data_IF_535391873839
#
_entry.id   IF_535391873839
#
_cell.length_a   1.000
_cell.length_b   1.000
_cell.length_c   1.000
_cell.angle_alpha   90.00
_cell.angle_beta   90.00
_cell.angle_gamma   90.00
#
_symmetry.space_group_name_H-M   'P 1'
#
loop_
_entity.id
_entity.type
_entity.pdbx_description
1 polymer ?
#
# COMPACT_ATOMS: atom_id res chain seq x y z
N UNK A 1 -33.43 14.45 -23.84
CA UNK A 1 -34.64 15.49 -22.70
C UNK A 1 -34.29 16.39 -22.23
N UNK A 2 -32.37 16.11 -21.81
CA UNK A 2 -32.14 16.93 -20.65
C UNK A 2 -32.16 16.66 -19.32
N UNK A 3 -33.02 16.08 -18.96
CA UNK A 3 -33.19 15.99 -17.37
C UNK A 3 -32.47 15.53 -16.10
N UNK A 4 -32.28 16.03 -15.28
CA UNK A 4 -31.22 15.43 -14.41
C UNK A 4 -31.78 15.04 -13.12
N UNK A 5 -30.95 13.72 -13.25
CA UNK A 5 -31.22 12.99 -11.68
C UNK A 5 -30.24 12.78 -10.94
N UNK A 6 -30.44 12.63 -9.61
CA UNK A 6 -29.60 12.70 -8.86
C UNK A 6 -29.45 10.74 -8.47
N UNK A 7 -28.84 10.17 -8.63
CA UNK A 7 -28.53 8.47 -8.93
C UNK A 7 -28.18 8.18 -6.93
N UNK A 8 -26.47 9.38 -7.26
CA UNK A 8 -25.86 8.47 -5.78
C UNK A 8 -25.18 9.94 -4.95
N UNK A 9 -25.64 9.78 -4.14
CA UNK A 9 -25.08 10.92 -2.74
C UNK A 9 -23.89 10.42 -2.02
N UNK A 10 -22.09 11.14 -2.19
CA UNK A 10 -21.33 10.72 -1.35
C UNK A 10 -21.31 12.18 -0.58
N UNK A 11 -20.98 11.77 0.93
CA UNK A 11 -20.97 13.07 2.21
C UNK A 11 -20.00 12.48 2.50
N UNK A 12 -19.01 13.20 3.45
CA UNK A 12 -17.89 12.86 4.20
C UNK A 12 -17.92 14.43 4.91
N UNK A 13 -17.60 14.49 6.32
CA UNK A 13 -17.20 15.83 7.23
C UNK A 13 -15.58 16.12 7.12
N UNK A 14 -15.00 15.30 6.44
CA UNK A 14 -13.81 15.36 5.89
C UNK A 14 -13.50 16.19 4.36
N UNK A 15 -12.94 15.21 4.29
CA UNK A 15 -12.39 15.51 2.30
C UNK A 15 -12.99 14.05 1.82
N UNK A 16 -13.63 13.95 0.58
CA UNK A 16 -13.52 13.08 -0.37
C UNK A 16 -12.51 12.53 -1.05
N UNK A 17 -12.42 11.23 -0.86
CA UNK A 17 -11.32 10.72 -1.94
C UNK A 17 -12.17 10.72 -3.54
N UNK A 18 -11.76 11.32 -4.37
CA UNK A 18 -12.40 11.10 -5.88
C UNK A 18 -12.05 10.00 -6.62
N UNK A 19 -12.37 8.70 -6.86
CA UNK A 19 -12.57 7.70 -7.72
C UNK A 19 -13.32 8.26 -9.10
N UNK A 20 -12.87 9.35 -9.77
CA UNK A 20 -13.86 9.62 -10.49
C UNK A 20 -14.12 9.12 -12.13
N UNK A 21 -14.18 7.48 -11.96
CA UNK A 21 -14.55 6.89 -13.08
C UNK A 21 -15.51 5.86 -12.59
N UNK A 22 -17.04 6.27 -12.82
CA UNK A 22 -18.45 4.96 -12.59
C UNK A 22 -17.93 4.01 -13.74
N UNK A 23 -17.77 2.99 -13.64
CA UNK A 23 -17.68 1.70 -14.74
C UNK A 23 -18.79 1.41 -14.96
N UNK A 24 -19.32 1.85 -16.26
CA UNK A 24 -20.82 0.86 -16.60
C UNK A 24 -20.86 -0.27 -17.01
N UNK A 25 -21.86 -1.21 -16.49
CA UNK A 25 -21.80 -2.25 -16.63
C UNK A 25 -23.59 -3.09 -17.20
N UNK A 26 -23.28 -4.01 -17.91
CA UNK A 26 -24.92 -4.27 -17.26
C UNK A 26 -25.62 -3.21 -18.61
N UNK A 27 -24.92 -3.25 -19.62
CA UNK A 27 -25.57 -2.64 -21.05
C UNK A 27 -26.16 -0.82 -20.64
N UNK A 28 -24.95 -0.44 -19.21
CA UNK A 28 -25.51 0.65 -18.69
C UNK A 28 -26.56 0.78 -17.56
N UNK A 29 -27.10 0.02 -17.30
CA UNK A 29 -28.09 -0.35 -16.11
C UNK A 29 -27.58 -0.41 -14.69
N UNK A 30 -26.42 -0.80 -15.17
CA UNK A 30 -25.20 -0.35 -13.32
C UNK A 30 -24.39 0.38 -13.47
N UNK A 31 -23.54 0.76 -12.76
CA UNK A 31 -21.96 0.80 -12.40
C UNK A 31 -21.00 0.48 -11.40
N UNK A 32 -20.11 0.56 -11.69
CA UNK A 32 -18.72 0.37 -10.36
C UNK A 32 -18.92 1.76 -10.18
N UNK A 33 -18.84 1.59 -8.26
CA UNK A 33 -18.60 3.00 -7.67
C UNK A 33 -17.68 2.93 -6.81
N UNK A 34 -16.19 3.55 -6.55
CA UNK A 34 -15.72 3.44 -5.19
C UNK A 34 -16.27 4.30 -4.02
N UNK A 35 -16.31 3.75 -3.21
CA UNK A 35 -17.39 4.02 -2.00
C UNK A 35 -16.17 4.17 -0.37
N UNK A 36 -16.19 5.24 0.01
CA UNK A 36 -15.65 4.56 2.18
C UNK A 36 -17.38 5.17 2.89
N UNK A 37 -18.19 4.99 2.68
CA UNK A 37 -19.43 4.83 3.10
C UNK A 37 -19.44 3.92 4.00
N UNK A 38 -18.73 3.21 3.99
CA UNK A 38 -18.42 2.05 5.23
C UNK A 38 -17.82 1.88 6.50
N UNK A 39 -16.40 2.74 6.37
CA UNK A 39 -15.74 3.38 7.01
C UNK A 39 -14.27 3.00 6.06
N UNK A 40 -14.37 2.12 4.82
CA UNK A 40 -13.26 1.50 4.51
C UNK A 40 -13.44 1.27 2.90
N UNK A 41 -12.89 2.00 2.12
CA UNK A 41 -12.82 1.70 0.62
C UNK A 41 -13.11 0.04 -0.24
N UNK A 42 -14.43 0.56 -0.76
CA UNK A 42 -14.89 -0.40 -0.99
C UNK A 42 -15.49 -0.15 -2.46
N UNK A 43 -15.70 -1.58 -3.46
CA UNK A 43 -16.51 -1.53 -4.77
C UNK A 43 -17.66 -1.46 -4.41
N UNK A 44 -18.56 -0.97 -4.95
CA UNK A 44 -20.21 -0.78 -5.03
C UNK A 44 -21.10 -0.84 -6.42
N UNK A 45 -21.72 -2.10 -6.40
CA UNK A 45 -22.25 -1.96 -7.72
C UNK A 45 -23.70 -0.74 -7.68
N UNK A 46 -24.01 -0.34 -7.82
CA UNK A 46 -24.87 0.87 -8.41
C UNK A 46 -26.17 0.68 -9.23
N UNK A 47 -27.28 0.66 -9.28
CA UNK A 47 -28.52 0.54 -10.13
C UNK A 47 -28.26 2.07 -10.95
N UNK A 48 -28.37 2.33 -12.16
CA UNK A 48 -28.88 3.99 -12.64
C UNK A 48 -29.73 4.61 -12.37
N UNK A 49 -30.84 3.76 -11.97
CA UNK A 49 -32.17 4.80 -11.06
C UNK A 49 -31.59 5.04 -9.38
N UNK A 50 -30.79 4.62 -9.00
CA UNK A 50 -30.12 4.52 -7.64
C UNK A 50 -30.80 3.93 -6.58
N UNK A 51 -31.73 2.95 -6.82
CA UNK A 51 -32.71 1.99 -5.73
C UNK A 51 -31.61 0.98 -5.67
N UNK A 52 -30.95 0.64 -6.24
CA UNK A 52 -29.75 -0.58 -5.42
C UNK A 52 -28.51 0.05 -5.20
N UNK A 53 -27.76 -0.57 -4.23
CA UNK A 53 -26.32 -0.27 -3.72
C UNK A 53 -26.28 -1.75 -3.17
N UNK A 54 -25.29 -2.10 -3.78
CA UNK A 54 -24.75 -3.82 -3.23
C UNK A 54 -23.02 -3.34 -3.08
N UNK A 55 -22.38 -3.32 -1.97
CA UNK A 55 -21.03 -3.68 -1.75
C UNK A 55 -20.55 -4.96 -2.35
N UNK A 56 -19.88 -4.94 -3.34
CA UNK A 56 -19.06 -6.27 -3.71
C UNK A 56 -17.83 -6.79 -3.13
N UNK A 57 -17.28 -6.14 -1.92
CA UNK A 57 -15.84 -5.85 -1.28
C UNK A 57 -15.98 -5.79 -0.14
N UNK A 58 -17.31 -6.70 1.02
CA UNK A 58 -17.45 -5.79 2.26
C UNK A 58 -16.40 -6.61 2.74
N UNK A 59 -16.03 -6.16 3.88
CA UNK A 59 -14.71 -6.45 5.33
C UNK A 59 -13.86 -5.29 5.89
N UNK A 60 -13.16 -5.47 6.51
CA UNK A 60 -12.56 -4.71 7.09
C UNK A 60 -11.10 -4.56 6.15
N UNK A 61 -11.20 -3.78 5.35
CA UNK A 61 -9.78 -3.89 4.48
C UNK A 61 -10.38 -2.53 3.13
N UNK A 62 -8.81 -1.85 3.00
CA UNK A 62 -9.40 -1.37 1.33
C UNK A 62 -9.03 -1.53 0.47
N UNK A 63 -9.68 -1.54 -0.49
CA UNK A 63 -9.01 -1.49 -2.28
C UNK A 63 -8.20 -0.38 -2.41
N UNK A 64 -7.15 -0.66 -3.53
CA UNK A 64 -6.33 0.00 -3.56
C UNK A 64 -6.44 0.51 -5.00
N UNK A 65 -7.45 -0.51 -6.12
CA UNK A 65 -7.06 -0.57 -7.61
C UNK A 65 -8.25 -1.39 -7.99
N UNK A 66 -9.12 -1.02 -8.70
CA UNK A 66 -9.81 -1.49 -9.78
C UNK A 66 -9.18 -1.75 -10.95
N UNK A 67 -9.07 -3.55 -11.43
CA UNK A 67 -8.31 -4.15 -12.43
C UNK A 67 -9.33 -4.42 -13.47
N UNK A 68 -9.54 -5.09 -13.36
CA UNK A 68 -10.82 -5.29 -14.44
C UNK A 68 -12.48 -6.06 -14.42
N UNK A 69 -13.37 -5.76 -14.93
CA UNK A 69 -14.14 -6.18 -14.59
C UNK A 69 -14.52 -7.06 -15.90
N UNK A 70 -14.97 -8.49 -15.50
CA UNK A 70 -15.59 -9.33 -16.56
C UNK A 70 -17.26 -9.80 -16.25
N UNK A 71 -17.83 -8.95 -17.35
CA UNK A 71 -19.11 -9.53 -16.76
C UNK A 71 -19.63 -9.95 -17.66
N UNK A 72 -19.33 -11.00 -18.55
CA UNK A 72 -19.35 -12.25 -19.19
C UNK A 72 -19.56 -13.49 -17.57
N UNK A 73 -18.57 -13.53 -17.04
CA UNK A 73 -18.60 -14.59 -15.84
C UNK A 73 -18.75 -14.41 -14.61
N UNK A 74 -18.92 -12.78 -14.47
CA UNK A 74 -19.86 -12.11 -13.33
C UNK A 74 -18.55 -11.98 -12.50
N UNK A 75 -17.43 -11.38 -12.87
CA UNK A 75 -16.42 -11.56 -11.74
C UNK A 75 -15.83 -9.77 -11.78
N UNK A 76 -15.32 -9.46 -10.69
CA UNK A 76 -14.94 -7.91 -10.99
C UNK A 76 -13.45 -8.41 -9.89
N UNK A 77 -12.07 -7.67 -10.55
CA UNK A 77 -11.18 -8.06 -10.00
C UNK A 77 -10.21 -6.86 -9.71
N UNK A 78 -9.54 -6.60 -8.19
CA UNK A 78 -8.97 -5.36 -7.75
C UNK A 78 -7.92 -5.55 -7.09
N UNK A 79 -7.06 -4.88 -6.57
CA UNK A 79 -5.96 -4.73 -5.67
C UNK A 79 -6.39 -4.69 -3.61
N UNK A 80 -6.25 -5.42 -3.15
CA UNK A 80 -6.02 -4.99 -1.62
C UNK A 80 -5.02 -5.59 -0.89
N UNK A 81 -5.07 -5.49 0.21
CA UNK A 81 -4.28 -5.65 1.45
C UNK A 81 -4.70 -6.08 2.54
N UNK A 82 -5.52 -7.35 3.19
CA UNK A 82 -6.56 -7.87 3.41
C UNK A 82 -5.51 -7.61 5.27
N UNK A 83 -4.37 -8.51 5.02
CA UNK A 83 -3.28 -9.40 5.51
C UNK A 83 -2.39 -8.33 6.30
N UNK A 84 -1.80 -7.66 5.11
CA UNK A 84 -0.16 -6.68 5.14
C UNK A 84 -0.33 -5.84 4.50
N UNK A 85 -1.08 -4.30 4.81
CA UNK A 85 -1.23 -3.36 4.27
C UNK A 85 0.36 -2.96 3.93
N UNK A 86 1.34 -3.49 4.20
CA UNK A 86 2.75 -3.27 3.47
C UNK A 86 3.03 -3.75 1.81
N UNK A 87 2.22 -4.47 1.33
CA UNK A 87 1.94 -5.21 0.11
C UNK A 87 0.77 -5.45 -0.22
N UNK A 88 0.50 -6.11 -1.68
CA UNK A 88 -0.55 -5.65 -2.55
C UNK A 88 -0.93 -6.98 -3.58
N UNK A 89 -2.03 -7.43 -3.21
CA UNK A 89 -2.33 -9.12 -3.78
C UNK A 89 -3.62 -8.65 -4.69
N UNK A 90 -3.57 -9.41 -5.83
CA UNK A 90 -4.94 -9.42 -6.59
C UNK A 90 -5.87 -10.03 -6.42
N UNK A 91 -7.23 -9.85 -5.94
CA UNK A 91 -8.37 -10.88 -5.55
C UNK A 91 -9.44 -10.70 -6.25
N UNK A 92 -10.38 -11.30 -6.04
CA UNK A 92 -11.71 -10.94 -7.28
C UNK A 92 -13.37 -11.55 -6.38
N UNK A 93 -13.95 -10.58 -6.81
CA UNK A 93 -15.39 -10.79 -5.82
C UNK A 93 -16.57 -10.88 -7.47
N UNK A 94 -17.72 -11.96 -6.58
CA UNK A 94 -18.93 -12.05 -7.91
C UNK A 94 -19.57 -10.22 -7.83
N UNK A 95 -19.83 -10.40 -8.92
CA UNK A 95 -20.26 -8.61 -9.21
C UNK A 95 -21.67 -8.89 -9.01
N UNK A 96 -22.29 -9.68 -8.38
CA UNK A 96 -23.63 -9.66 -7.84
C UNK A 96 -23.49 -9.54 -6.74
N UNK A 97 -22.52 -9.37 -5.63
CA UNK A 97 -22.17 -9.52 -4.38
C UNK A 97 -22.23 -10.77 -3.49
N UNK A 98 -22.68 -11.80 -4.15
CA UNK A 98 -22.49 -12.95 -3.59
C UNK A 98 -21.30 -13.56 -3.18
N UNK A 99 -21.09 -14.53 -2.19
CA UNK A 99 -20.03 -14.91 -1.75
C UNK A 99 -18.96 -14.75 -1.31
N UNK A 100 -17.52 -14.58 -0.51
CA UNK A 100 -16.60 -14.71 -0.68
C UNK A 100 -15.13 -13.71 -1.54
N UNK A 101 -14.55 -13.23 -1.27
CA UNK A 101 -13.38 -12.89 -1.99
C UNK A 101 -12.35 -14.01 -1.63
N UNK A 102 -12.26 -14.26 -3.55
CA UNK A 102 -10.81 -14.86 -3.48
C UNK A 102 -9.68 -14.43 -3.66
N UNK A 103 -8.79 -14.69 -3.10
CA UNK A 103 -7.24 -14.37 -3.44
C UNK A 103 -6.25 -14.90 -5.15
N UNK A 104 -6.30 -14.41 -5.79
CA UNK A 104 -5.68 -15.08 -7.49
C UNK A 104 -4.80 -14.58 -7.20
N UNK A 105 -4.13 -14.00 -6.63
CA UNK A 105 -2.47 -13.87 -6.27
C UNK A 105 -1.83 -14.97 -5.67
N UNK A 106 -0.99 -16.05 -6.40
CA UNK A 106 -0.30 -16.80 -5.42
C UNK A 106 0.55 -16.70 -4.12
N UNK A 107 0.56 -17.30 -3.13
CA UNK A 107 1.18 -16.78 -1.41
C UNK A 107 2.76 -16.91 -1.84
N UNK A 108 3.10 -17.45 -2.84
CA UNK A 108 4.58 -17.38 -3.17
C UNK A 108 5.91 -15.71 -3.76
N UNK A 109 4.32 -15.16 -4.01
CA UNK A 109 4.04 -13.79 -5.08
C UNK A 109 4.09 -12.78 -3.50
N UNK A 110 5.11 -13.41 -2.13
CA UNK A 110 4.94 -12.08 -1.32
C UNK A 110 5.41 -10.83 -1.66
N UNK A 111 4.89 -9.80 -1.18
CA UNK A 111 5.28 -8.57 -1.35
C UNK A 111 4.36 -7.60 -2.28
N UNK A 112 4.87 -6.49 -3.33
CA UNK A 112 3.74 -5.83 -4.14
C UNK A 112 3.81 -6.33 -5.25
N UNK A 113 2.42 -6.90 -5.66
CA UNK A 113 2.00 -7.32 -7.26
C UNK A 113 1.05 -6.14 -8.01
N UNK A 114 1.40 -5.83 -8.86
CA UNK A 114 0.11 -5.32 -9.99
C UNK A 114 -0.15 -6.18 -11.65
N UNK A 115 -1.06 -5.26 -12.26
CA UNK A 115 -1.41 -6.42 -12.81
C UNK A 115 -2.38 -5.22 -14.08
N UNK A 116 -1.53 -6.16 -15.33
CA UNK A 116 -2.31 -5.03 -16.36
C UNK A 116 -3.17 -6.26 -17.10
N UNK A 117 -4.66 -6.41 -16.57
CA UNK A 117 -5.60 -7.22 -17.35
C UNK A 117 -5.72 -7.35 -18.87
N UNK A 118 -6.40 -8.44 -19.43
CA UNK A 118 -7.06 -8.18 -20.69
C UNK A 118 -8.56 -7.70 -20.39
N UNK A 119 -9.58 -7.83 -21.31
CA UNK A 119 -10.61 -6.83 -21.40
C UNK A 119 -11.75 -8.47 -20.35
N UNK A 120 -11.58 -9.47 -20.94
CA UNK A 120 -12.05 -10.36 -20.48
C UNK A 120 -11.78 -11.25 -19.25
N UNK A 121 -10.92 -10.42 -18.52
CA UNK A 121 -10.05 -10.88 -17.45
C UNK A 121 -9.02 -12.27 -17.11
N UNK A 122 -8.84 -13.02 -18.32
CA UNK A 122 -8.46 -14.05 -18.42
C UNK A 122 -7.17 -13.94 -18.44
N UNK A 123 -6.21 -13.23 -19.39
CA UNK A 123 -4.63 -13.18 -19.61
C UNK A 123 -4.50 -11.85 -18.52
N UNK A 124 -3.11 -11.77 -18.08
CA UNK A 124 -2.72 -10.32 -17.64
C UNK A 124 -1.22 -10.42 -17.57
N UNK A 125 -0.54 -9.34 -17.57
CA UNK A 125 0.68 -9.06 -17.53
C UNK A 125 0.84 -8.92 -15.81
N UNK A 126 1.83 -9.60 -14.95
CA UNK A 126 1.84 -9.76 -14.03
C UNK A 126 2.88 -9.10 -13.23
N UNK A 127 3.58 -8.16 -12.59
CA UNK A 127 4.88 -7.54 -12.02
C UNK A 127 4.50 -7.78 -10.53
N UNK A 128 5.79 -8.48 -10.05
CA UNK A 128 6.16 -8.76 -8.81
C UNK A 128 7.33 -8.15 -8.61
N UNK A 129 7.58 -7.42 -7.36
CA UNK A 129 8.77 -7.28 -6.32
C UNK A 129 8.54 -7.75 -4.47
N UNK A 130 9.39 -7.19 -4.44
CA UNK A 130 9.70 -7.09 -2.69
C UNK A 130 11.00 -5.85 -2.31
N UNK A 131 11.12 -5.72 -1.20
CA UNK A 131 12.15 -4.38 -0.87
C UNK A 131 13.43 -4.46 -1.29
N UNK A 132 13.75 -6.10 -1.48
CA UNK A 132 15.15 -6.68 -1.81
C UNK A 132 15.08 -7.13 -2.77
N UNK A 133 13.33 -7.23 -3.71
CA UNK A 133 13.85 -8.05 -5.19
C UNK A 133 12.78 -7.28 -5.91
N UNK A 134 14.05 -6.90 -7.01
CA UNK A 134 13.89 -5.87 -7.99
C UNK A 134 12.79 -6.86 -8.73
N UNK A 135 11.31 -5.80 -9.74
CA UNK A 135 10.67 -6.09 -10.42
C UNK A 135 10.71 -7.52 -11.29
N UNK A 136 10.29 -8.71 -11.31
CA UNK A 136 9.71 -9.23 -12.75
C UNK A 136 8.64 -9.07 -12.90
N UNK A 137 8.51 -9.60 -14.79
CA UNK A 137 7.38 -9.01 -15.10
C UNK A 137 7.14 -10.59 -16.10
N UNK A 138 5.83 -11.64 -16.24
CA UNK A 138 5.54 -12.19 -16.90
C UNK A 138 3.97 -12.19 -17.25
N UNK A 139 4.00 -13.11 -17.93
CA UNK A 139 2.08 -13.16 -18.63
C UNK A 139 1.82 -13.99 -18.25
N UNK A 140 0.49 -14.16 -17.20
CA UNK A 140 0.00 -15.40 -16.86
C UNK A 140 -1.64 -15.47 -17.01
N UNK A 141 -1.76 -16.94 -17.11
CA UNK A 141 -3.58 -16.86 -17.72
C UNK A 141 -4.31 -17.04 -16.17
N UNK A 142 -5.38 -16.55 -16.39
CA UNK A 142 -6.38 -15.98 -14.91
C UNK A 142 -7.05 -17.24 -14.96
N UNK A 143 -7.92 -17.26 -13.53
CA UNK A 143 -7.82 -17.14 -12.34
C UNK A 143 -6.77 -18.13 -12.17
N UNK A 144 -6.08 -19.00 -12.27
CA UNK A 144 -5.43 -20.30 -11.92
C UNK A 144 -4.05 -19.50 -11.87
N UNK A 145 -3.34 -18.14 -12.28
CA UNK A 145 -2.20 -17.65 -12.34
C UNK A 145 -0.99 -18.53 -13.17
N UNK A 146 -0.94 -19.04 -13.81
CA UNK A 146 -0.62 -20.14 -14.76
C UNK A 146 0.35 -18.65 -15.43
N UNK A 147 1.37 -18.98 -15.30
CA UNK A 147 2.67 -18.57 -15.85
C UNK A 147 3.13 -18.82 -17.24
N UNK A 148 2.57 -18.23 -18.29
CA UNK A 148 2.59 -18.99 -19.60
C UNK A 148 4.21 -18.37 -20.55
N UNK A 149 4.58 -17.38 -20.10
CA UNK A 149 6.14 -16.58 -20.53
C UNK A 149 6.39 -15.38 -19.57
N UNK A 150 7.81 -15.26 -19.30
CA UNK A 150 8.41 -14.23 -18.71
C UNK A 150 9.06 -13.33 -19.39
N UNK A 151 8.17 -12.12 -19.23
CA UNK A 151 8.88 -11.08 -20.03
C UNK A 151 10.19 -10.37 -19.65
N UNK A 152 10.46 -10.79 -18.34
CA UNK A 152 11.39 -9.75 -17.62
C UNK A 152 11.99 -10.66 -16.59
N UNK A 153 13.00 -10.88 -16.45
CA UNK A 153 13.61 -11.89 -15.23
C UNK A 153 14.42 -10.83 -14.30
N UNK A 154 14.67 -9.67 -14.60
CA UNK A 154 16.01 -9.37 -14.18
C UNK A 154 17.19 -9.99 -13.47
N UNK A 155 17.44 -10.84 -13.97
CA UNK A 155 18.62 -11.87 -13.66
C UNK A 155 20.00 -11.25 -13.22
N UNK A 156 20.24 -10.28 -14.93
CA UNK A 156 21.51 -9.73 -14.55
C UNK A 156 21.59 -8.96 -12.87
N UNK A 157 20.65 -7.67 -12.69
CA UNK A 157 20.44 -7.20 -11.80
C UNK A 157 20.53 -7.78 -10.26
N UNK A 158 19.58 -8.63 -10.18
CA UNK A 158 19.71 -10.25 -8.98
C UNK A 158 21.27 -10.88 -8.90
N UNK A 159 22.27 -10.80 -9.66
CA UNK A 159 23.36 -11.47 -10.00
C UNK A 159 24.11 -9.99 -8.98
N UNK A 160 24.13 -9.46 -10.03
CA UNK A 160 24.72 -7.90 -9.40
C UNK A 160 25.14 -7.75 -7.89
N UNK A 161 23.15 -7.53 -7.43
CA UNK A 161 22.82 -7.34 -5.76
C UNK A 161 23.64 -8.32 -5.04
N UNK A 162 23.47 -9.71 -5.40
CA UNK A 162 23.85 -10.77 -4.73
C UNK A 162 25.39 -10.82 -4.56
N UNK A 163 25.86 -10.15 -5.41
CA UNK A 163 27.56 -9.69 -5.06
C UNK A 163 27.94 -8.90 -4.68
N UNK A 164 26.92 -7.79 -4.23
CA UNK A 164 26.96 -7.08 -3.07
C UNK A 164 26.80 -6.83 -1.50
N UNK A 165 27.77 -6.34 -0.64
CA UNK A 165 27.58 -6.43 0.67
C UNK A 165 26.64 -5.32 1.24
N UNK A 166 25.65 -6.18 1.43
CA UNK A 166 23.90 -5.63 1.57
C UNK A 166 23.47 -5.04 2.91
N UNK A 167 23.07 -4.45 3.43
CA UNK A 167 22.55 -4.31 4.63
C UNK A 167 20.94 -4.82 4.59
N UNK A 168 20.86 -5.50 6.06
CA UNK A 168 19.15 -6.16 5.84
C UNK A 168 17.91 -5.62 6.67
N UNK A 169 16.98 -5.53 6.06
CA UNK A 169 16.05 -4.79 5.74
C UNK A 169 15.14 -5.57 6.97
N UNK A 170 14.29 -5.35 7.86
CA UNK A 170 13.32 -5.96 8.81
C UNK A 170 12.28 -5.18 9.03
N UNK A 171 10.99 -5.32 8.14
CA UNK A 171 9.22 -4.77 8.61
C UNK A 171 9.09 -4.93 10.26
N UNK A 172 8.42 -4.22 10.24
CA UNK A 172 8.04 -4.49 11.76
C UNK A 172 7.05 -3.54 12.48
N UNK A 173 6.39 -3.47 13.15
CA UNK A 173 5.33 -2.83 14.01
C UNK A 173 5.41 -2.52 15.66
N UNK A 174 5.21 -1.15 15.68
CA UNK A 174 5.14 -0.48 16.92
C UNK A 174 3.97 0.11 17.40
N UNK A 175 3.67 0.26 18.92
CA UNK A 175 2.88 0.76 19.05
C UNK A 175 3.14 2.49 19.63
N UNK A 176 1.88 3.51 19.39
CA UNK A 176 2.27 4.78 20.00
C UNK A 176 1.97 4.40 20.77
N UNK A 177 1.78 5.86 21.96
CA UNK A 177 1.11 5.82 23.17
C UNK A 177 -0.15 5.52 23.64
N UNK A 178 -0.63 5.79 22.50
CA UNK A 178 -2.30 5.64 22.70
C UNK A 178 -2.52 4.15 22.23
N UNK A 179 -1.33 3.64 21.60
CA UNK A 179 -1.64 2.08 21.73
C UNK A 179 -2.38 1.93 20.40
N UNK A 180 -2.64 2.69 18.95
CA UNK A 180 -2.28 2.68 17.75
C UNK A 180 -1.31 1.69 16.99
N UNK A 181 -1.51 0.94 16.67
CA UNK A 181 -0.55 0.30 15.73
C UNK A 181 0.19 1.09 14.33
N UNK A 182 1.49 1.45 14.30
CA UNK A 182 2.49 1.87 13.19
C UNK A 182 3.55 0.76 12.81
N UNK A 183 2.91 0.78 11.02
CA UNK A 183 3.98 0.19 10.57
C UNK A 183 5.33 0.78 9.88
N UNK A 184 6.56 -0.20 10.22
CA UNK A 184 7.69 0.37 9.77
C UNK A 184 9.01 -0.50 9.41
N UNK A 185 9.52 -0.17 8.63
CA UNK A 185 10.67 -0.70 8.12
C UNK A 185 12.08 -0.19 9.01
N UNK A 186 13.20 -1.14 9.43
CA UNK A 186 14.36 -0.86 9.79
C UNK A 186 15.98 -1.97 8.69
N UNK A 187 16.49 -1.15 7.75
CA UNK A 187 17.45 -1.48 7.14
C UNK A 187 18.73 -1.28 8.61
N UNK A 188 19.92 -2.29 8.21
CA UNK A 188 20.69 -2.38 9.54
C UNK A 188 21.99 -2.29 8.46
N UNK A 189 23.13 -1.84 9.05
CA UNK A 189 24.24 -1.66 8.55
C UNK A 189 24.79 -3.05 7.98
N UNK A 190 25.66 -2.90 6.77
CA UNK A 190 26.11 -4.72 6.66
C UNK A 190 26.97 -5.52 7.76
N UNK A 191 27.63 -5.04 8.47
CA UNK A 191 28.71 -5.29 9.28
C UNK A 191 27.99 -4.92 11.00
N UNK A 192 26.69 -5.32 10.54
CA UNK A 192 25.66 -4.99 12.50
C UNK A 192 26.49 -5.92 13.14
N UNK A 193 26.25 -5.03 14.65
CA UNK A 193 26.27 -5.93 16.04
C UNK A 193 25.09 -5.29 16.50
N UNK A 194 24.94 -6.13 17.47
CA UNK A 194 23.69 -5.84 18.74
C UNK A 194 24.39 -5.07 19.82
N UNK A 195 26.06 -5.56 19.79
CA UNK A 195 26.53 -4.73 20.89
C UNK A 195 26.88 -3.33 20.79
N UNK A 196 26.60 -2.80 19.93
CA UNK A 196 27.01 -1.16 18.92
C UNK A 196 26.18 -0.25 19.36
N UNK A 197 26.12 0.72 19.25
CA UNK A 197 25.15 2.33 19.10
C UNK A 197 25.36 2.68 17.69
N UNK A 198 23.71 2.86 17.42
CA UNK A 198 24.24 3.60 15.75
C UNK A 198 23.72 4.45 15.60
N UNK A 199 23.67 5.58 14.90
CA UNK A 199 22.68 6.74 14.24
C UNK A 199 21.90 6.20 13.70
N UNK A 200 20.34 6.67 13.68
CA UNK A 200 19.34 6.28 12.64
C UNK A 200 18.90 7.89 11.97
N UNK A 201 18.70 7.52 10.90
CA UNK A 201 18.03 8.49 9.78
C UNK A 201 16.82 7.68 9.39
N UNK A 202 15.54 8.76 9.76
CA UNK A 202 14.31 8.26 9.13
C UNK A 202 13.87 8.91 7.42
N UNK A 203 13.39 8.22 6.85
CA UNK A 203 12.76 9.00 5.60
C UNK A 203 11.25 8.93 6.02
N UNK A 204 10.62 9.98 6.30
CA UNK A 204 9.59 10.66 5.75
C UNK A 204 8.83 11.06 5.13
N UNK A 205 7.24 10.75 4.84
CA UNK A 205 6.10 11.34 3.99
C UNK A 205 5.11 12.20 4.95
N UNK A 206 4.67 11.26 5.46
CA UNK A 206 4.07 11.82 6.75
C UNK A 206 2.63 12.61 6.41
N UNK A 207 2.32 12.37 5.19
CA UNK A 207 0.81 12.90 4.89
C UNK A 207 -0.02 12.10 3.83
N UNK A 208 -1.57 12.34 3.44
CA UNK A 208 -2.60 11.87 3.09
C UNK A 208 -2.29 11.06 1.72
N UNK A 209 -1.08 11.45 1.30
CA UNK A 209 -1.00 10.87 -0.44
C UNK A 209 0.30 10.17 -0.63
N UNK A 210 0.85 9.67 0.48
CA UNK A 210 2.03 8.86 0.49
C UNK A 210 1.92 7.98 1.25
N UNK A 211 2.63 6.57 1.37
CA UNK A 211 3.25 5.63 1.62
C UNK A 211 4.65 5.01 1.69
N UNK A 212 5.30 5.31 2.71
CA UNK A 212 6.63 5.12 2.65
C UNK A 212 6.55 3.67 2.78
N UNK A 213 6.22 3.04 3.83
CA UNK A 213 6.56 1.29 3.91
C UNK A 213 5.40 0.53 3.61
N UNK A 214 6.17 0.35 2.04
CA UNK A 214 5.49 -0.73 1.31
C UNK A 214 7.38 -1.87 0.76
N UNK A 215 6.87 -3.02 0.87
CA UNK A 215 6.88 -4.35 0.56
C UNK A 215 7.45 -4.23 -1.07
N UNK A 216 8.08 -3.49 -1.64
CA UNK A 216 7.96 -2.77 -2.99
C UNK A 216 9.64 -2.25 -3.60
N UNK A 217 10.41 -3.59 -4.12
CA UNK A 217 11.39 -2.62 -4.80
C UNK A 217 11.22 -1.15 -5.74
N UNK A 218 12.28 -0.38 -4.97
CA UNK A 218 12.12 0.82 -5.33
C UNK A 218 13.58 1.18 -5.56
N UNK A 219 14.28 1.47 -6.67
CA UNK A 219 15.89 1.11 -7.19
C UNK A 219 16.41 2.39 -6.29
N UNK A 220 15.62 4.00 -6.32
CA UNK A 220 15.99 4.81 -5.66
C UNK A 220 16.03 5.11 -4.44
N UNK A 221 14.98 4.64 -3.65
CA UNK A 221 14.52 4.64 -2.14
C UNK A 221 15.57 3.31 -1.22
N UNK A 222 15.76 1.98 -2.24
CA UNK A 222 16.15 1.22 -1.71
C UNK A 222 17.93 1.53 -2.13
N UNK A 223 18.50 2.04 -2.91
CA UNK A 223 20.25 2.23 -3.12
C UNK A 223 20.44 3.12 -2.26
N UNK A 224 19.33 4.57 -1.73
CA UNK A 224 19.89 5.34 -1.06
C UNK A 224 20.04 4.91 0.48
N UNK A 225 18.76 3.91 0.81
CA UNK A 225 19.23 3.44 1.98
C UNK A 225 20.24 2.59 2.28
N UNK A 226 20.69 1.58 1.53
CA UNK A 226 22.02 0.74 1.35
C UNK A 226 23.39 1.90 1.32
N UNK A 227 23.03 2.65 0.37
CA UNK A 227 24.25 3.73 0.43
C UNK A 227 24.57 3.93 2.31
N UNK A 228 23.20 4.75 2.92
CA UNK A 228 23.41 5.39 4.11
C UNK A 228 23.79 3.73 5.36
N UNK A 229 23.08 2.53 4.64
CA UNK A 229 23.65 1.57 5.42
C UNK A 229 25.01 1.31 6.00
N UNK A 230 25.44 1.26 4.94
CA UNK A 230 27.04 1.00 4.28
C UNK A 230 28.21 2.46 5.01
N UNK A 231 27.64 3.47 5.13
CA UNK A 231 27.93 4.09 6.12
C UNK A 231 27.89 4.19 7.26
N UNK A 232 26.98 3.32 8.03
CA UNK A 232 26.96 2.52 9.22
C UNK A 232 25.76 3.47 10.11
N UNK A 233 24.88 3.94 9.30
CA UNK A 233 23.46 4.43 9.99
C UNK A 233 22.49 3.15 9.95
N UNK A 234 21.56 3.35 10.54
CA UNK A 234 19.94 2.22 10.67
C UNK A 234 18.99 3.48 10.00
N UNK A 235 18.58 3.13 8.79
CA UNK A 235 17.75 3.67 8.21
C UNK A 235 16.70 3.03 8.12
N UNK A 236 15.24 4.05 8.48
CA UNK A 236 14.15 3.66 9.35
C UNK A 236 13.27 4.40 8.05
N UNK A 237 11.70 4.12 8.38
CA UNK A 237 10.54 4.53 7.82
C UNK A 237 9.70 4.17 8.77
N UNK A 238 8.25 5.14 9.32
CA UNK A 238 7.62 4.62 9.53
C UNK A 238 6.17 5.63 8.90
N UNK A 239 5.21 4.72 8.45
CA UNK A 239 3.62 5.02 8.08
C UNK A 239 2.53 5.42 9.45
N UNK A 240 3.33 6.96 9.63
CA UNK A 240 2.23 7.14 10.78
C UNK A 240 0.34 8.01 10.49
N UNK A 241 -0.28 7.70 11.53
CA UNK A 241 -1.91 8.12 10.77
C UNK A 241 -2.08 9.44 9.88
N UNK A 242 -2.73 9.52 8.94
CA UNK A 242 -2.91 10.40 7.86
C UNK A 242 -2.29 9.79 6.69
N UNK A 243 -1.60 8.76 6.68
CA UNK A 243 -0.86 8.22 5.42
C UNK A 243 -1.86 7.82 4.64
N UNK A 244 -1.78 7.82 3.12
CA UNK A 244 -1.97 7.09 2.24
C UNK A 244 -2.20 5.10 2.24
N UNK A 245 -1.51 4.66 3.86
CA UNK A 245 -1.85 3.30 3.93
C UNK A 245 -3.10 2.93 3.91
N UNK A 246 -3.21 1.52 3.27
CA UNK A 246 -5.38 1.26 3.32
C UNK A 246 -5.70 0.38 4.58
N UNK A 247 -5.64 1.47 5.61
CA UNK A 247 -5.99 0.89 6.99
C UNK A 247 -7.22 2.00 7.74
N UNK A 248 -8.42 2.00 6.50
CA UNK A 248 -9.60 2.84 6.40
C UNK A 248 -9.82 4.03 6.53
N UNK A 249 -11.02 4.54 5.69
CA UNK A 249 -11.14 6.26 5.92
C UNK A 249 -10.73 7.08 7.32
N UNK A 250 -10.73 6.15 8.59
CA UNK A 250 -10.27 6.80 10.01
C UNK A 250 -8.91 7.02 9.70
N UNK A 251 -8.12 5.88 9.34
CA UNK A 251 -6.60 6.68 9.45
C UNK A 251 -6.30 7.42 8.41
N UNK A 252 -6.89 7.28 7.15
CA UNK A 252 -6.41 8.17 5.95
C UNK A 252 -6.72 10.15 6.35
N UNK A 253 -7.92 9.88 7.05
CA UNK A 253 -8.65 11.06 7.17
C UNK A 253 -7.89 11.52 8.79
N UNK A 254 -7.53 10.91 9.62
CA UNK A 254 -7.19 11.47 10.94
C UNK A 254 -6.28 12.72 11.20
N UNK A 255 -5.45 13.45 9.79
CA UNK A 255 -4.86 14.74 10.38
C UNK A 255 -5.88 15.53 9.56
N UNK A 256 -6.89 15.48 9.27
CA UNK A 256 -7.69 16.90 8.40
C UNK A 256 -7.60 17.69 9.72
N UNK A 257 -7.51 19.21 8.76
CA UNK A 257 -7.18 19.98 9.71
C UNK A 257 -6.28 20.41 10.79
N UNK A 258 -5.38 19.54 10.92
CA UNK A 258 -4.56 19.21 11.97
C UNK A 258 -3.27 18.37 11.35
N UNK A 259 -2.61 18.80 10.20
CA UNK A 259 -1.47 18.26 9.06
C UNK A 259 -0.42 18.54 10.22
N UNK A 260 0.34 17.34 10.47
CA UNK A 260 2.33 18.10 11.03
C UNK A 260 1.77 17.44 12.61
N UNK A 261 0.32 17.66 13.66
CA UNK A 261 0.71 17.65 14.47
C UNK A 261 0.36 15.97 14.87
N UNK A 262 -0.43 15.49 15.12
CA UNK A 262 -0.57 13.75 14.81
C UNK A 262 0.44 13.36 14.33
N UNK A 263 1.15 13.24 12.82
CA UNK A 263 1.93 12.58 12.54
C UNK A 263 3.03 12.69 12.54
N UNK A 264 3.64 13.87 13.60
CA UNK A 264 4.78 13.87 14.33
C UNK A 264 4.76 13.19 15.34
N UNK A 265 3.60 13.17 16.09
CA UNK A 265 3.35 12.42 17.80
C UNK A 265 4.02 11.38 17.35
N UNK A 266 3.16 10.40 16.20
CA UNK A 266 3.31 9.29 15.58
C UNK A 266 4.61 8.76 15.79
N UNK A 267 5.34 9.87 15.02
CA UNK A 267 6.68 9.49 14.25
C UNK A 267 7.82 9.33 16.07
N UNK A 268 7.40 10.23 16.82
CA UNK A 268 8.03 10.28 18.00
C UNK A 268 7.44 9.17 19.07
N UNK A 269 6.61 8.81 19.02
CA UNK A 269 6.38 7.48 19.69
C UNK A 269 7.02 6.37 19.15
N UNK A 270 6.94 6.09 17.88
CA UNK A 270 7.75 5.48 16.95
C UNK A 270 8.90 4.73 17.31
N UNK A 271 9.66 6.26 17.47
CA UNK A 271 11.52 6.21 17.81
C UNK A 271 11.10 5.88 19.54
N UNK A 272 10.68 6.14 20.27
CA UNK A 272 10.56 5.67 21.74
C UNK A 272 10.24 4.80 21.61
N UNK A 273 9.14 3.22 21.06
CA UNK A 273 9.29 2.41 20.91
C UNK A 273 9.82 1.46 20.33
N UNK A 274 10.56 1.99 19.52
CA UNK A 274 12.09 1.54 18.28
C UNK A 274 12.75 1.17 19.51
N UNK A 275 13.45 2.77 20.51
CA UNK A 275 14.88 2.52 20.69
C UNK A 275 14.43 1.80 22.40
N UNK A 276 13.25 1.00 23.34
CA UNK A 276 13.07 0.39 24.05
C UNK A 276 12.98 -1.39 22.95
N UNK A 277 12.55 -1.45 22.46
CA UNK A 277 12.79 -2.90 21.88
C UNK A 277 14.09 -3.26 21.18
N UNK A 278 14.94 -1.98 20.76
CA UNK A 278 16.61 -2.21 20.19
C UNK A 278 17.54 -1.55 21.17
N UNK A 279 18.46 -1.54 21.76
CA UNK A 279 19.24 -1.37 22.32
C UNK A 279 20.56 -0.32 21.52
N UNK A 280 20.48 -1.07 20.50
CA UNK A 280 21.65 -0.48 19.24
C UNK A 280 21.31 0.68 18.97
N UNK A 281 19.96 1.64 18.80
CA UNK A 281 19.77 2.90 18.19
C UNK A 281 20.07 3.90 19.24
N UNK A 282 21.08 4.56 18.84
CA UNK A 282 21.67 5.95 19.41
C UNK A 282 20.68 7.08 19.59
N UNK A 283 19.89 6.90 20.24
CA UNK A 283 18.60 8.16 20.68
C UNK A 283 19.26 9.66 20.46
N UNK A 284 20.84 9.83 20.86
CA UNK A 284 21.26 11.02 20.77
C UNK A 284 21.83 11.49 19.23
N UNK A 285 21.91 11.02 18.55
CA UNK A 285 21.91 10.95 16.69
C UNK A 285 20.96 10.43 16.04
N UNK A 286 20.07 11.03 15.81
CA UNK A 286 18.74 10.62 15.16
C UNK A 286 18.66 12.08 13.97
N UNK A 287 18.38 11.68 13.16
CA UNK A 287 18.09 12.32 11.95
C UNK A 287 16.95 11.76 11.25
N UNK A 288 16.26 13.23 10.25
CA UNK A 288 14.98 12.92 9.54
C UNK A 288 15.67 13.55 8.55
N UNK A 289 14.76 13.21 7.24
CA UNK A 289 14.68 13.58 5.85
C UNK A 289 13.14 13.24 5.58
N UNK A 290 13.07 14.09 4.08
CA UNK A 290 11.39 14.11 3.29
C UNK A 290 11.70 15.18 2.11
N UNK A 291 10.76 14.48 1.29
CA UNK A 291 10.44 15.38 0.31
C UNK A 291 9.23 16.33 0.10
N UNK A 292 8.71 16.93 -0.41
CA UNK A 292 7.28 17.44 -0.66
C UNK A 292 6.40 17.75 0.88
N UNK A 293 5.43 16.98 0.89
CA UNK A 293 4.89 16.24 2.71
C UNK A 293 5.89 16.04 3.68
N UNK A 294 6.61 15.21 3.19
CA UNK A 294 7.99 14.94 3.95
C UNK A 294 8.82 15.87 4.64
N UNK A 295 9.20 17.15 3.46
CA UNK A 295 9.87 18.47 3.91
C UNK A 295 9.26 19.09 4.58
N UNK A 296 7.67 19.22 4.91
CA UNK A 296 6.67 19.87 5.70
C UNK A 296 7.30 18.76 7.15
N UNK A 297 6.87 17.65 7.09
CA UNK A 297 7.46 16.80 7.93
C UNK A 297 8.17 16.94 8.97
N UNK A 298 9.47 16.79 8.36
CA UNK A 298 11.03 16.79 8.81
C UNK A 298 11.07 18.72 9.29
N UNK A 299 10.41 19.66 8.80
CA UNK A 299 10.58 21.17 9.44
C UNK A 299 9.78 20.79 10.92
N UNK A 300 8.54 20.10 11.29
CA UNK A 300 7.90 20.38 12.15
C UNK A 300 8.37 19.19 13.61
N UNK A 301 9.62 18.48 12.77
CA UNK A 301 9.78 17.77 14.15
C UNK A 301 11.21 17.53 14.65
#
# INVERSE_FOLDING_TARGET
TGDLNTVLIEQEETFLDFYNDAKYIDDGKSFIWHSERSGWRHLYRVSRDGKSVVNLTPGDFDITHLEAIDEQNGWIYYIASPENVTQRYLFRSKLDGSGNMERVTPEQYSGSNSYQMSQDGQWAIHTHSAWDKPAQKRLVHLPKHETKHMLMDNKSLFKKLENETLGKTEFFKVKARDGVVLDGYIMRPPNFTADKKYPIVFYVYGEAVGQTVNDRFSSRSYMWAQMMAQKGYLVASIDNRGTAVPKGRAWRKSIYGAVGVLSSRDQYDALQAMAKRWSYIDTDKVGIWGHSGGGSMTLNM
#
